data_IF_933621837103
#
_entry.id   IF_933621837103
#
_cell.length_a   1.000
_cell.length_b   1.000
_cell.length_c   1.000
_cell.angle_alpha   90.00
_cell.angle_beta   90.00
_cell.angle_gamma   90.00
#
_symmetry.space_group_name_H-M   'P 1'
#
loop_
_entity.id
_entity.type
_entity.pdbx_description
1 polymer ?
#
# COMPACT_ATOMS: atom_id res chain seq x y z
N UNK A 1 -66.90 6.61 10.96
CA UNK A 1 -66.27 5.70 10.50
C UNK A 1 -64.86 6.62 9.94
N UNK A 2 -64.31 6.69 11.64
CA UNK A 2 -62.61 7.33 11.00
C UNK A 2 -61.94 6.49 10.47
N UNK A 3 -61.15 6.37 9.24
CA UNK A 3 -60.05 5.56 9.28
C UNK A 3 -59.03 5.86 9.75
N UNK A 4 -58.30 5.30 10.54
CA UNK A 4 -56.89 5.72 10.91
C UNK A 4 -55.98 5.01 10.09
N UNK A 5 -55.26 5.85 9.18
CA UNK A 5 -53.93 5.45 8.45
C UNK A 5 -52.69 5.20 9.20
N UNK A 6 -52.75 4.18 9.40
CA UNK A 6 -51.22 4.15 10.11
C UNK A 6 -49.70 4.20 9.16
N UNK A 7 -49.41 5.44 9.13
CA UNK A 7 -47.91 5.97 8.16
C UNK A 7 -46.97 4.41 8.76
N UNK A 8 -46.55 3.41 8.68
CA UNK A 8 -45.41 2.56 8.92
C UNK A 8 -44.03 3.39 8.29
N UNK A 9 -43.43 4.14 9.36
CA UNK A 9 -42.09 4.32 8.48
C UNK A 9 -40.92 3.20 8.81
N UNK A 10 -40.86 2.96 7.73
CA UNK A 10 -39.73 1.65 7.79
C UNK A 10 -37.91 2.62 7.82
N UNK A 11 -37.77 2.50 9.32
CA UNK A 11 -36.46 2.52 9.23
C UNK A 11 -35.48 1.79 8.25
N UNK A 12 -35.43 2.67 7.38
CA UNK A 12 -33.91 1.65 6.65
C UNK A 12 -32.80 2.01 7.74
N UNK A 13 -32.35 1.18 8.41
CA UNK A 13 -31.03 0.99 8.57
C UNK A 13 -29.75 1.37 7.92
N UNK A 14 -29.00 2.38 7.04
CA UNK A 14 -27.96 2.07 6.52
C UNK A 14 -26.69 0.87 6.79
N UNK A 15 -26.89 -0.36 6.64
CA UNK A 15 -25.56 -0.64 6.69
C UNK A 15 -24.25 0.02 6.29
N UNK A 16 -23.84 1.08 6.88
CA UNK A 16 -22.36 1.37 6.48
C UNK A 16 -21.88 0.42 6.48
N UNK A 17 -21.21 -0.32 5.15
CA UNK A 17 -19.82 -1.51 5.28
C UNK A 17 -18.63 -0.29 5.33
N UNK A 18 -17.71 -1.05 5.92
CA UNK A 18 -16.28 -0.33 5.96
C UNK A 18 -15.91 -0.31 4.73
N UNK A 19 -15.00 0.99 4.00
CA UNK A 19 -14.10 0.52 3.39
C UNK A 19 -13.37 0.09 3.68
N UNK A 20 -12.72 -1.06 2.29
CA UNK A 20 -11.59 -1.71 2.48
C UNK A 20 -10.55 -1.13 1.65
N UNK A 21 -9.26 -1.24 2.38
CA UNK A 21 -8.36 -0.76 1.99
C UNK A 21 -7.11 -2.08 2.13
N UNK A 22 -6.91 -2.74 0.84
CA UNK A 22 -5.62 -3.69 0.84
C UNK A 22 -4.20 -2.96 0.40
N UNK A 23 -3.29 -3.38 1.48
CA UNK A 23 -2.11 -3.23 1.62
C UNK A 23 -1.41 -4.31 0.91
N UNK A 24 -0.90 -3.59 -0.35
CA UNK A 24 0.09 -4.54 -1.27
C UNK A 24 1.44 -4.50 -1.21
N UNK A 25 2.01 -4.70 -0.05
CA UNK A 25 3.43 -3.85 -0.07
C UNK A 25 4.46 -5.24 0.41
N UNK A 26 5.61 -4.75 0.87
CA UNK A 26 7.05 -5.38 1.31
C UNK A 26 6.96 -5.48 2.62
N UNK A 27 8.04 -5.51 2.99
CA UNK A 27 8.72 -5.74 4.37
C UNK A 27 8.37 -4.81 5.50
N UNK A 28 7.86 -3.00 4.70
CA UNK A 28 8.16 -2.19 5.16
C UNK A 28 6.78 -1.84 5.76
N UNK A 29 5.86 -2.67 5.30
CA UNK A 29 4.22 -3.12 5.62
C UNK A 29 3.87 -3.84 6.35
N UNK A 30 5.27 -5.20 6.52
CA UNK A 30 4.94 -6.91 6.78
C UNK A 30 5.38 -7.19 8.40
N UNK A 31 5.43 -5.91 8.82
CA UNK A 31 6.21 -5.61 10.18
C UNK A 31 7.68 -6.60 10.53
N UNK A 32 8.58 -6.17 9.61
CA UNK A 32 9.73 -7.08 9.52
C UNK A 32 10.45 -6.53 10.73
N UNK A 33 11.25 -7.72 11.31
CA UNK A 33 11.84 -8.17 12.67
C UNK A 33 10.92 -7.25 13.70
N UNK A 34 9.26 -7.44 14.09
CA UNK A 34 9.19 -6.86 15.01
C UNK A 34 7.55 -8.05 14.91
N UNK A 35 6.66 -7.90 15.94
CA UNK A 35 5.14 -8.21 16.16
C UNK A 35 4.75 -7.76 14.85
N UNK A 36 3.54 -8.46 14.58
CA UNK A 36 2.44 -7.95 13.51
C UNK A 36 1.50 -6.80 13.98
N UNK A 37 1.54 -6.93 15.63
CA UNK A 37 0.37 -5.79 16.58
C UNK A 37 1.36 -4.40 16.48
N UNK A 38 2.60 -4.60 16.62
CA UNK A 38 3.49 -3.39 16.52
C UNK A 38 4.15 -2.53 15.12
N UNK A 39 3.60 -3.06 14.19
CA UNK A 39 3.66 -2.49 12.66
C UNK A 39 2.67 -1.41 12.22
N UNK A 40 2.67 -0.64 11.62
CA UNK A 40 2.19 0.65 10.84
C UNK A 40 0.78 0.26 10.60
N UNK A 41 0.67 -1.02 9.54
CA UNK A 41 -0.97 -1.04 9.43
C UNK A 41 -1.94 -1.51 10.75
N UNK A 42 -1.54 -1.98 10.94
CA UNK A 42 -2.27 -2.53 12.76
C UNK A 42 -2.31 -1.24 13.57
N UNK A 43 -1.10 -1.01 13.54
CA UNK A 43 -1.46 0.76 14.08
C UNK A 43 -2.36 1.62 13.84
N UNK A 44 -2.31 1.87 12.52
CA UNK A 44 -3.60 2.36 11.83
C UNK A 44 -4.90 2.15 11.72
N UNK A 45 -5.01 0.57 11.95
CA UNK A 45 -6.39 0.13 11.62
C UNK A 45 -7.33 0.15 13.36
N UNK A 46 -6.02 0.89 14.19
CA UNK A 46 -7.02 1.12 15.79
C UNK A 46 -7.37 2.66 15.74
N UNK A 47 -6.54 3.69 14.48
CA UNK A 47 -7.37 4.79 14.83
C UNK A 47 -8.42 4.83 13.72
N UNK A 48 -8.69 4.05 12.33
CA UNK A 48 -9.51 4.21 11.37
C UNK A 48 -10.86 3.43 11.54
N UNK A 49 -11.71 3.66 12.23
CA UNK A 49 -12.92 3.09 12.41
C UNK A 49 -14.12 2.55 11.31
N UNK A 50 -13.58 3.89 10.08
CA UNK A 50 -14.23 3.49 9.47
C UNK A 50 -13.82 3.01 7.76
N UNK A 51 -12.56 2.24 7.68
CA UNK A 51 -11.59 1.33 6.96
C UNK A 51 -11.89 0.25 7.52
N UNK A 52 -11.61 -1.09 7.11
CA UNK A 52 -10.70 -2.42 7.11
C UNK A 52 -9.65 -2.06 6.47
N UNK A 53 -8.59 -2.15 6.93
CA UNK A 53 -7.06 -2.30 6.50
C UNK A 53 -7.22 -3.83 6.18
N UNK A 54 -6.24 -4.37 4.79
CA UNK A 54 -6.32 -5.78 4.91
C UNK A 54 -4.62 -5.52 4.45
N UNK A 55 -4.52 -5.96 5.33
CA UNK A 55 -2.51 -6.04 4.93
C UNK A 55 -2.30 -7.60 4.27
N UNK A 56 -1.76 -7.31 2.81
CA UNK A 56 -1.21 -8.45 2.37
C UNK A 56 0.39 -8.33 2.03
N UNK A 57 0.94 -7.22 2.83
CA UNK A 57 2.51 -7.47 2.85
C UNK A 57 3.58 -8.42 2.82
N UNK A 58 4.30 -8.92 2.16
CA UNK A 58 5.30 -10.06 1.99
C UNK A 58 6.73 -9.47 2.31
N UNK A 59 7.27 -10.06 3.57
CA UNK A 59 8.97 -9.72 3.66
C UNK A 59 9.49 -10.16 1.89
N UNK A 60 10.24 -9.09 1.48
CA UNK A 60 11.19 -9.29 0.12
C UNK A 60 10.74 -9.50 -0.89
N UNK A 61 9.25 -9.34 -0.73
CA UNK A 61 8.34 -8.95 -1.69
C UNK A 61 8.75 -7.97 -3.22
N UNK A 62 8.59 -8.33 -4.29
CA UNK A 62 8.81 -7.42 -5.71
C UNK A 62 7.33 -7.07 -6.49
N UNK A 63 7.30 -6.23 -7.40
CA UNK A 63 6.94 -5.75 -8.24
C UNK A 63 6.39 -7.00 -9.28
N UNK A 64 7.11 -8.27 -9.48
CA UNK A 64 6.58 -9.31 -10.29
C UNK A 64 5.84 -10.66 -8.84
N UNK A 65 6.23 -10.57 -8.02
CA UNK A 65 5.70 -11.10 -7.32
C UNK A 65 4.35 -10.25 -6.82
N UNK A 66 4.41 -9.53 -6.39
CA UNK A 66 3.33 -8.76 -6.11
C UNK A 66 1.88 -8.66 -7.16
N UNK A 67 2.27 -8.81 -8.45
CA UNK A 67 1.60 -8.70 -9.74
C UNK A 67 1.15 -9.96 -9.93
N UNK A 68 1.71 -10.69 -9.50
CA UNK A 68 1.62 -12.69 -9.76
C UNK A 68 0.24 -12.88 -8.62
N UNK A 69 0.03 -12.39 -7.33
CA UNK A 69 -0.48 -12.52 -6.31
C UNK A 69 -1.79 -11.59 -6.38
N UNK A 70 -1.71 -10.82 -6.77
CA UNK A 70 -2.79 -9.27 -7.02
C UNK A 70 -4.34 -10.14 -7.10
N UNK A 71 -4.55 -10.64 -8.49
CA UNK A 71 -5.56 -11.21 -9.16
C UNK A 71 -6.39 -12.16 -7.92
N UNK A 72 -5.79 -13.33 -7.30
CA UNK A 72 -6.71 -13.67 -6.07
C UNK A 72 -6.73 -12.94 -5.03
N UNK A 73 -6.13 -12.04 -4.64
CA UNK A 73 -6.41 -10.83 -3.49
C UNK A 73 -7.60 -9.41 -3.67
N UNK A 74 -7.03 -9.21 -5.22
CA UNK A 74 -8.62 -8.81 -5.49
C UNK A 74 -9.68 -9.69 -5.16
N UNK A 75 -10.12 -10.66 -6.12
CA UNK A 75 -10.84 -11.48 -5.90
C UNK A 75 -11.68 -12.18 -4.41
N UNK A 76 -10.36 -12.40 -3.75
CA UNK A 76 -10.79 -12.55 -1.91
C UNK A 76 -11.53 -11.53 -1.39
N UNK A 77 -10.88 -10.39 -1.26
CA UNK A 77 -10.95 -9.27 -0.72
C UNK A 77 -11.91 -8.29 -1.24
N UNK A 78 -12.46 -8.09 -2.52
CA UNK A 78 -12.87 -6.76 -3.60
C UNK A 78 -12.91 -5.56 -2.16
N UNK A 79 -11.58 -5.55 -2.65
CA UNK A 79 -11.23 -3.87 -1.94
C UNK A 79 -11.40 -3.00 -2.72
N UNK A 80 -12.00 -1.87 -2.17
CA UNK A 80 -12.65 -0.64 -2.45
C UNK A 80 -11.16 0.32 -2.73
N UNK A 81 -10.33 0.36 -1.90
CA UNK A 81 -8.91 0.89 -2.22
C UNK A 81 -7.58 -0.22 -2.43
N UNK A 82 -6.53 0.10 -3.03
CA UNK A 82 -4.97 -0.40 -2.93
C UNK A 82 -3.77 0.33 -2.72
N UNK A 83 -3.99 0.05 -1.70
CA UNK A 83 -1.79 0.82 -1.47
C UNK A 83 -1.02 0.05 -2.13
N UNK A 84 -0.40 0.30 -2.92
CA UNK A 84 0.71 -0.28 -3.76
C UNK A 84 2.25 0.76 -3.18
N UNK A 85 2.61 -0.81 -2.26
CA UNK A 85 4.17 -0.24 -1.31
C UNK A 85 5.40 -1.52 -1.72
N UNK A 86 5.44 -1.00 -3.17
CA UNK A 86 6.20 -2.34 -3.98
C UNK A 86 7.29 -1.38 -5.06
N UNK A 87 8.43 -2.10 -5.01
CA UNK A 87 9.64 -2.25 -6.07
C UNK A 87 11.11 -1.90 -4.93
N UNK A 88 11.01 -1.50 -3.85
CA UNK A 88 12.15 -1.27 -2.51
C UNK A 88 13.35 -2.78 -3.04
N UNK A 89 12.44 -3.87 -3.39
CA UNK A 89 13.36 -5.26 -3.25
C UNK A 89 13.63 -5.47 -4.82
N UNK A 90 12.95 -5.05 -5.66
CA UNK A 90 13.38 -4.91 -7.20
C UNK A 90 14.75 -3.50 -7.12
N UNK A 91 14.72 -2.76 -6.71
CA UNK A 91 16.15 -2.00 -6.50
C UNK A 91 16.75 -1.81 -6.24
N UNK A 92 16.94 -2.65 -4.77
CA UNK A 92 17.78 -3.29 -3.94
C UNK A 92 19.19 -4.47 -4.56
N UNK A 93 17.92 -5.25 -5.81
CA UNK A 93 17.97 -6.09 -6.42
C UNK A 93 18.96 -5.35 -7.67
N UNK A 94 18.78 -4.30 -7.95
CA UNK A 94 19.12 -3.85 -8.89
C UNK A 94 18.51 -4.07 -10.78
N UNK A 95 17.79 -4.45 -10.75
CA UNK A 95 16.19 -4.65 -11.37
C UNK A 95 15.89 -3.78 -12.49
N UNK A 96 16.06 -3.56 -13.60
CA UNK A 96 15.94 -3.50 -14.63
C UNK A 96 14.57 -2.34 -14.50
N UNK A 97 14.94 -0.54 -14.49
CA UNK A 97 13.80 0.10 -14.74
C UNK A 97 12.67 -0.31 -15.59
N UNK A 98 12.69 -0.37 -16.70
CA UNK A 98 11.52 -0.90 -17.32
C UNK A 98 10.95 -1.73 -17.26
N UNK A 99 10.97 -3.16 -16.23
CA UNK A 99 10.75 -4.23 -15.76
C UNK A 99 10.07 -3.49 -14.60
N UNK A 100 10.53 -2.80 -13.83
CA UNK A 100 9.64 -2.60 -12.65
C UNK A 100 8.63 -1.41 -12.82
N UNK A 101 8.95 -0.51 -14.15
CA UNK A 101 7.97 0.25 -14.42
C UNK A 101 6.53 -0.30 -15.02
N UNK A 102 6.98 -1.78 -16.02
CA UNK A 102 5.25 -2.38 -16.38
C UNK A 102 5.00 -2.99 -15.49
N UNK A 103 5.35 -4.11 -14.70
CA UNK A 103 5.06 -4.58 -13.19
C UNK A 103 4.15 -3.41 -12.67
N UNK A 104 4.53 -2.43 -12.65
CA UNK A 104 3.46 -1.13 -11.42
C UNK A 104 2.21 -1.07 -12.59
N UNK A 105 2.63 -0.61 -13.69
CA UNK A 105 1.64 -0.04 -14.42
C UNK A 105 0.67 -1.62 -14.76
N UNK A 106 0.98 -2.84 -15.21
CA UNK A 106 0.10 -3.91 -14.82
C UNK A 106 -0.96 -3.93 -13.45
N UNK A 107 -0.06 -3.75 -12.36
CA UNK A 107 -0.69 -3.89 -10.93
C UNK A 107 -1.76 -2.73 -11.19
N UNK A 108 -1.56 -1.26 -11.52
CA UNK A 108 -2.20 -0.79 -11.07
C UNK A 108 -3.64 -0.69 -12.31
N UNK A 109 -3.25 -0.93 -13.58
CA UNK A 109 -4.67 -1.85 -14.81
C UNK A 109 -5.01 -2.87 -13.89
N UNK A 110 -5.03 -3.46 -13.04
CA UNK A 110 -5.59 -4.66 -12.69
C UNK A 110 -6.18 -4.16 -11.49
N UNK A 111 -5.96 -3.34 -10.74
CA UNK A 111 -6.61 -2.77 -10.03
C UNK A 111 -8.00 -1.81 -10.37
N UNK A 112 -7.79 -1.00 -11.18
CA UNK A 112 -8.57 -0.24 -11.79
C UNK A 112 -9.70 -1.10 -12.41
N UNK A 113 -9.48 -2.35 -13.05
CA UNK A 113 -9.96 -3.19 -13.94
C UNK A 113 -11.03 -3.77 -13.02
N UNK A 114 -10.14 -4.03 -11.79
CA UNK A 114 -11.51 -4.85 -10.90
C UNK A 114 -11.99 -3.38 -9.81
N UNK A 115 -12.11 -2.05 -10.48
CA UNK A 115 -13.21 -1.28 -10.23
C UNK A 115 -12.86 -0.70 -8.39
N UNK A 116 -11.27 -0.86 -7.89
CA UNK A 116 -10.95 -0.52 -6.70
C UNK A 116 -10.18 0.97 -6.85
N UNK A 117 -9.85 2.10 -5.99
CA UNK A 117 -8.83 3.16 -6.33
C UNK A 117 -7.28 2.48 -6.21
N UNK A 118 -6.33 2.88 -7.28
CA UNK A 118 -5.06 3.08 -6.58
C UNK A 118 -4.82 3.89 -5.87
N UNK A 119 -3.58 3.60 -5.48
CA UNK A 119 -2.82 4.76 -4.51
C UNK A 119 -1.70 4.01 -4.46
N UNK A 120 -0.29 4.83 -5.14
CA UNK A 120 0.63 4.34 -5.14
C UNK A 120 1.70 5.34 -4.30
N UNK A 121 3.09 4.67 -3.24
CA UNK A 121 3.79 4.88 -2.71
C UNK A 121 4.37 5.03 -3.51
N UNK A 122 5.47 6.12 -2.81
CA UNK A 122 7.03 6.66 -3.90
C UNK A 122 7.71 5.54 -3.15
N UNK A 123 8.15 4.85 -4.12
CA UNK A 123 9.67 4.32 -3.13
C UNK A 123 11.05 4.59 -3.54
N UNK A 124 12.01 4.81 -2.68
CA UNK A 124 13.22 5.50 -2.69
C UNK A 124 14.37 3.97 -2.19
N UNK A 125 15.60 4.12 -2.79
CA UNK A 125 16.31 3.28 -2.48
C UNK A 125 17.46 3.48 -1.45
N UNK A 126 18.48 3.21 -1.37
CA UNK A 126 19.55 4.06 -0.36
C UNK A 126 20.74 4.40 -1.32
N UNK A 127 21.44 5.64 -0.91
CA UNK A 127 22.50 6.16 -2.13
C UNK A 127 23.27 5.19 -2.42
N UNK A 128 23.52 4.41 -2.00
CA UNK A 128 25.45 3.48 -2.40
C UNK A 128 24.76 2.73 -3.60
N UNK A 129 23.63 2.39 -3.96
CA UNK A 129 23.27 2.28 -5.36
C UNK A 129 23.64 3.13 -6.74
N UNK A 130 24.01 4.22 -6.27
CA UNK A 130 24.54 4.92 -7.29
C UNK A 130 23.73 6.21 -7.49
N UNK A 131 24.10 7.25 -7.85
CA UNK A 131 23.27 8.74 -8.35
C UNK A 131 21.98 8.06 -9.55
N UNK A 132 22.83 7.83 -10.35
CA UNK A 132 21.88 7.49 -11.65
C UNK A 132 20.76 6.48 -11.54
N UNK A 133 21.12 5.58 -11.07
CA UNK A 133 20.31 3.99 -11.03
C UNK A 133 18.91 4.95 -9.90
N UNK A 134 19.92 5.45 -8.91
CA UNK A 134 18.57 5.78 -7.81
C UNK A 134 17.86 7.13 -8.32
N UNK A 135 17.94 8.14 -9.24
CA UNK A 135 16.99 8.80 -9.91
C UNK A 135 16.54 8.19 -10.77
N UNK A 136 16.78 7.45 -11.62
CA UNK A 136 15.98 6.90 -12.78
C UNK A 136 14.68 5.55 -11.98
N UNK A 137 15.25 5.20 -11.03
CA UNK A 137 14.40 4.17 -9.94
C UNK A 137 13.05 5.25 -9.04
N UNK A 138 13.58 6.07 -9.02
CA UNK A 138 13.01 7.32 -8.14
C UNK A 138 11.55 7.79 -9.14
N UNK A 139 12.18 8.05 -10.27
CA UNK A 139 11.65 8.70 -11.35
C UNK A 139 10.01 7.98 -12.16
N UNK A 140 10.46 6.47 -11.63
CA UNK A 140 9.56 5.78 -12.60
C UNK A 140 8.01 5.94 -11.43
N UNK A 141 7.97 6.47 -10.01
CA UNK A 141 7.17 6.41 -9.40
C UNK A 141 5.97 7.57 -9.55
N UNK A 142 6.33 8.84 -10.09
CA UNK A 142 5.63 10.09 -9.96
C UNK A 142 5.37 9.49 -11.87
N UNK A 143 6.06 9.25 -12.62
CA UNK A 143 5.78 8.82 -14.03
C UNK A 143 4.37 8.06 -14.33
N UNK A 144 4.33 7.14 -13.42
CA UNK A 144 3.53 6.07 -13.77
C UNK A 144 2.07 6.79 -12.65
N UNK A 145 2.00 7.07 -12.25
CA UNK A 145 0.54 8.18 -10.95
C UNK A 145 0.25 9.15 -12.11
N UNK A 146 1.25 9.87 -12.98
CA UNK A 146 0.83 10.97 -14.10
C UNK A 146 0.42 10.38 -15.22
N UNK A 147 0.69 9.15 -15.53
CA UNK A 147 -0.14 8.27 -16.20
C UNK A 147 -1.16 7.77 -16.31
N UNK A 148 -1.33 7.21 -15.51
CA UNK A 148 -2.86 6.93 -14.66
C UNK A 148 -3.62 7.65 -14.03
N UNK A 149 -3.24 9.09 -13.98
CA UNK A 149 -3.79 10.20 -13.00
C UNK A 149 -4.22 9.77 -11.89
N UNK A 150 -3.44 8.60 -11.20
CA UNK A 150 -3.51 8.24 -9.80
C UNK A 150 -2.99 9.39 -8.41
N UNK A 151 -3.33 8.59 -7.52
CA UNK A 151 -2.55 9.89 -6.50
C UNK A 151 -1.54 9.12 -5.69
N UNK A 152 0.01 9.42 -5.70
CA UNK A 152 0.77 9.27 -5.48
C UNK A 152 1.19 9.82 -4.07
N UNK A 153 1.46 9.00 -3.00
CA UNK A 153 1.96 9.40 -1.37
C UNK A 153 3.33 9.60 -1.50
N UNK A 154 3.42 10.04 -0.43
CA UNK A 154 5.64 10.44 -0.58
C UNK A 154 6.10 9.07 0.41
N UNK A 155 7.03 8.57 0.40
CA UNK A 155 7.83 8.11 0.99
C UNK A 155 7.82 8.36 2.12
N UNK A 156 6.86 7.44 3.61
CA UNK A 156 7.42 7.81 4.45
C UNK A 156 8.67 7.41 5.18
N UNK A 157 9.72 6.26 4.39
CA UNK A 157 10.65 6.73 5.37
C UNK A 157 11.74 7.83 5.28
N UNK A 158 11.20 8.72 4.31
CA UNK A 158 12.23 9.74 3.87
C UNK A 158 12.52 10.72 5.16
N UNK A 159 11.92 10.52 6.37
CA UNK A 159 12.51 11.00 8.08
C UNK A 159 12.19 9.95 9.11
N UNK A 160 12.72 9.02 8.40
CA UNK A 160 12.81 8.14 9.38
C UNK A 160 14.13 7.23 9.22
N UNK A 161 14.46 7.21 8.07
CA UNK A 161 15.82 6.54 7.50
C UNK A 161 16.75 7.44 7.70
N UNK A 162 16.72 8.62 7.99
CA UNK A 162 18.09 9.62 8.26
C UNK A 162 17.97 9.71 9.61
N UNK A 163 17.42 9.06 11.07
CA UNK A 163 17.76 8.67 12.46
C UNK A 163 17.44 7.30 12.26
N UNK A 164 19.08 6.58 12.84
CA UNK A 164 19.70 6.04 13.12
C UNK A 164 19.03 5.14 14.44
N UNK A 165 18.25 6.08 15.01
CA UNK A 165 17.69 5.34 16.52
C UNK A 165 16.41 4.78 16.25
N UNK A 166 15.32 4.97 14.64
CA UNK A 166 14.51 4.89 14.72
C UNK A 166 14.76 3.05 13.29
N UNK A 167 15.93 3.48 13.09
CA UNK A 167 16.11 2.03 12.60
C UNK A 167 16.85 1.04 12.87
N UNK A 168 16.41 -0.02 12.01
CA UNK A 168 17.07 -1.98 12.57
C UNK A 168 18.39 -1.56 13.01
N UNK A 169 19.75 -2.63 12.68
CA UNK A 169 20.59 -2.74 12.25
C UNK A 169 21.29 -2.60 11.32
N UNK A 170 20.38 -3.26 10.76
CA UNK A 170 20.25 -3.68 8.69
C UNK A 170 20.33 -2.31 7.91
N UNK A 171 20.09 -1.03 8.83
CA UNK A 171 20.05 0.73 8.18
C UNK A 171 19.20 0.48 6.66
N UNK A 172 18.07 -0.56 6.70
CA UNK A 172 17.09 -0.83 5.45
C UNK A 172 15.36 -0.49 5.61
N UNK A 173 15.16 -1.29 7.32
CA UNK A 173 14.13 -1.36 7.95
C UNK A 173 13.66 -0.85 9.59
N UNK A 174 12.75 -0.05 9.62
CA UNK A 174 12.35 0.87 10.66
C UNK A 174 12.34 -0.09 11.86
N UNK A 175 12.52 0.22 12.94
CA UNK A 175 12.25 -0.71 14.49
C UNK A 175 10.89 -0.10 15.06
N UNK A 176 10.88 -0.26 16.19
CA UNK A 176 9.12 -0.62 16.77
C UNK A 176 8.82 0.71 17.10
N UNK A 177 10.11 1.68 17.18
CA UNK A 177 9.79 3.49 17.72
C UNK A 177 9.15 4.22 16.56
N UNK A 178 9.84 3.53 15.03
CA UNK A 178 9.16 3.95 13.80
C UNK A 178 7.92 3.99 13.24
N UNK A 179 7.14 3.17 14.16
CA UNK A 179 5.98 2.92 13.38
C UNK A 179 5.00 3.64 13.74
N UNK A 180 4.58 3.94 14.48
CA UNK A 180 3.93 5.42 15.24
C UNK A 180 3.77 6.68 13.91
#
# INVERSE_FOLDING_TARGET
MRIFLILLIGFFSQVCFAQKLLILGDSLSAAYGMQQQQGWPHLLQQQQEDWQLINASISGETTAGGLARLPALLKQHQPDAVLIELGGNDGLRGFAIDTVQANLNSIISLILQNNAVPVLMQIRIPPNYGPRYGQQFSAIYPAVAEQFQITLWPFFMDKIAVDSELMLQDGIHPNTKAQP
#
